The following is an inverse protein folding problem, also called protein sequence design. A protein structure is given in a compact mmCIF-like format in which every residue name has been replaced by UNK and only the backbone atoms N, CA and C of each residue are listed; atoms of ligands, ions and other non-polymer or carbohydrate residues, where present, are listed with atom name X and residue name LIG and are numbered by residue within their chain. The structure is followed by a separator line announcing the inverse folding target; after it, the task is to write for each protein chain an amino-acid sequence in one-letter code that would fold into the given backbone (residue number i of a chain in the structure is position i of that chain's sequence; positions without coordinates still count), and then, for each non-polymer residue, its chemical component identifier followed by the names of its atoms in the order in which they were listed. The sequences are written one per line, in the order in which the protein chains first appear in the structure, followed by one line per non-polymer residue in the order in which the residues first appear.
data_IF_084264966907
#
_entry.id   IF_084264966907
#
_cell.length_a   1.000
_cell.length_b   1.000
_cell.length_c   1.000
_cell.angle_alpha   90.00
_cell.angle_beta   90.00
_cell.angle_gamma   90.00
#
_symmetry.space_group_name_H-M   'P 1'
#
loop_
_entity.id
_entity.type
_entity.pdbx_description
1 polymer ?
#
# COMPACT_ATOMS: atom_id res chain seq x y z
N UNK A 1 -76.18 -23.23 -1.65
CA UNK A 1 -77.00 -22.08 -2.42
C UNK A 1 -75.59 -22.12 -3.96
N UNK A 2 -75.97 -22.03 -5.00
CA UNK A 2 -75.28 -21.72 -6.00
C UNK A 2 -73.86 -21.30 -7.08
N UNK A 3 -73.08 -22.48 -7.16
CA UNK A 3 -73.70 -22.12 -8.59
C UNK A 3 -72.89 -21.13 -9.50
N UNK A 4 -72.25 -21.39 -10.56
CA UNK A 4 -72.19 -20.76 -11.75
C UNK A 4 -70.63 -20.29 -12.05
N UNK A 5 -69.67 -20.49 -13.07
CA UNK A 5 -69.54 -20.83 -14.29
C UNK A 5 -68.97 -19.68 -14.78
N UNK A 6 -67.87 -19.98 -15.16
CA UNK A 6 -67.05 -19.25 -16.74
C UNK A 6 -67.33 -18.15 -17.68
N UNK A 7 -66.80 -17.65 -18.75
CA UNK A 7 -65.58 -18.41 -19.17
C UNK A 7 -65.02 -17.44 -19.43
N UNK A 8 -63.79 -17.42 -20.04
CA UNK A 8 -62.38 -16.56 -20.89
C UNK A 8 -63.01 -16.02 -22.20
N UNK A 9 -62.17 -14.93 -22.68
CA UNK A 9 -61.50 -15.58 -23.79
C UNK A 9 -60.50 -14.64 -24.30
N UNK A 10 -59.55 -14.71 -24.90
CA UNK A 10 -58.51 -14.17 -26.08
C UNK A 10 -56.97 -14.09 -26.20
N UNK A 11 -55.98 -14.81 -26.21
CA UNK A 11 -56.05 -14.63 -27.87
C UNK A 11 -55.45 -13.60 -28.60
N UNK A 12 -53.82 -13.57 -28.59
CA UNK A 12 -52.69 -12.97 -29.01
C UNK A 12 -51.63 -13.43 -29.89
N UNK A 13 -51.83 -14.04 -30.71
CA UNK A 13 -50.03 -14.54 -31.47
C UNK A 13 -49.73 -13.12 -31.66
N UNK A 14 -48.52 -12.80 -31.96
CA UNK A 14 -47.49 -12.82 -33.03
C UNK A 14 -45.97 -12.92 -33.39
N UNK A 15 -46.00 -13.56 -34.60
CA UNK A 15 -44.41 -14.39 -34.98
C UNK A 15 -43.76 -13.07 -35.33
N UNK A 16 -41.98 -13.35 -35.47
CA UNK A 16 -41.41 -13.21 -36.80
C UNK A 16 -40.52 -11.96 -36.52
N UNK A 17 -39.40 -12.35 -36.69
CA UNK A 17 -38.20 -11.53 -37.37
C UNK A 17 -36.66 -12.61 -37.47
N UNK A 18 -36.42 -13.41 -38.66
CA UNK A 18 -35.85 -13.16 -39.99
C UNK A 18 -34.34 -13.67 -39.76
N UNK A 19 -34.08 -15.10 -39.85
CA UNK A 19 -32.94 -15.61 -40.70
C UNK A 19 -32.61 -14.74 -42.19
N UNK A 20 -31.58 -14.18 -42.78
CA UNK A 20 -30.78 -14.24 -43.78
C UNK A 20 -30.08 -13.81 -43.39
N UNK A 21 -28.60 -14.20 -43.65
CA UNK A 21 -27.84 -14.88 -44.56
C UNK A 21 -28.05 -14.31 -45.83
N UNK A 22 -26.04 -13.70 -46.02
CA UNK A 22 -25.29 -13.81 -47.16
C UNK A 22 -24.90 -12.45 -47.69
N UNK A 23 -23.43 -12.31 -48.51
CA UNK A 23 -22.63 -13.41 -49.08
C UNK A 23 -21.58 -12.62 -48.31
N UNK A 24 -20.71 -13.89 -49.01
CA UNK A 24 -19.60 -13.89 -48.65
C UNK A 24 -18.87 -12.86 -49.95
N UNK A 25 -17.40 -12.85 -49.28
CA UNK A 25 -16.24 -12.09 -50.32
C UNK A 25 -15.59 -11.28 -49.76
N UNK A 26 -14.22 -11.42 -48.72
CA UNK A 26 -13.17 -11.52 -49.90
C UNK A 26 -12.01 -12.34 -48.63
N UNK A 27 -11.12 -13.44 -48.80
CA UNK A 27 -9.79 -13.78 -48.72
C UNK A 27 -8.85 -12.52 -48.73
N UNK A 28 -8.23 -11.78 -48.68
CA UNK A 28 -6.99 -12.48 -48.66
C UNK A 28 -5.73 -12.08 -47.58
N UNK A 29 -4.58 -12.19 -48.04
CA UNK A 29 -3.70 -13.47 -47.66
C UNK A 29 -2.99 -14.10 -46.34
N UNK A 30 -2.57 -14.96 -45.97
CA UNK A 30 -1.64 -15.90 -45.24
C UNK A 30 -0.23 -14.23 -45.12
N UNK A 31 -0.16 -13.59 -43.90
CA UNK A 31 0.67 -12.56 -43.57
C UNK A 31 0.93 -13.50 -41.90
N UNK A 32 2.38 -14.07 -42.23
CA UNK A 32 2.94 -14.78 -40.80
C UNK A 32 3.29 -13.25 -40.17
N UNK A 33 2.42 -12.64 -39.24
CA UNK A 33 3.14 -12.05 -37.94
C UNK A 33 3.40 -12.76 -37.17
N UNK A 34 4.83 -13.12 -36.90
CA UNK A 34 5.69 -12.60 -35.58
C UNK A 34 4.70 -11.84 -34.50
N UNK A 35 3.88 -12.51 -33.73
CA UNK A 35 2.78 -11.58 -32.91
C UNK A 35 3.84 -11.55 -32.26
N UNK A 36 4.41 -10.03 -31.79
CA UNK A 36 4.92 -9.80 -30.69
C UNK A 36 4.12 -10.28 -29.42
N UNK A 37 5.38 -11.61 -28.79
CA UNK A 37 4.40 -12.13 -27.77
C UNK A 37 3.54 -11.94 -26.36
N UNK A 38 2.42 -12.30 -26.58
CA UNK A 38 1.44 -12.15 -25.68
C UNK A 38 2.01 -11.39 -24.33
N UNK A 39 1.40 -10.21 -24.53
CA UNK A 39 1.88 -9.36 -22.73
C UNK A 39 1.34 -10.46 -22.08
N UNK A 40 2.43 -11.30 -20.98
CA UNK A 40 2.14 -11.92 -19.95
C UNK A 40 1.79 -11.08 -18.90
N UNK A 41 0.70 -10.45 -18.99
CA UNK A 41 0.64 -10.05 -18.25
C UNK A 41 0.63 -10.71 -16.45
N UNK A 42 1.64 -10.31 -15.85
CA UNK A 42 2.24 -10.90 -14.38
C UNK A 42 0.58 -11.77 -13.68
N UNK A 43 1.29 -12.92 -13.45
CA UNK A 43 0.49 -13.95 -12.45
C UNK A 43 -0.39 -13.41 -10.98
N UNK A 44 0.74 -12.12 -10.82
CA UNK A 44 0.18 -11.53 -9.71
C UNK A 44 0.51 -10.38 -9.50
N UNK A 45 -0.38 -9.36 -9.22
CA UNK A 45 -0.12 -7.77 -9.51
C UNK A 45 0.09 -7.00 -7.74
N UNK A 46 0.96 -6.39 -7.42
CA UNK A 46 0.78 -5.60 -6.10
C UNK A 46 0.88 -4.55 -5.97
N UNK A 47 -0.04 -3.57 -5.51
CA UNK A 47 -0.15 -2.39 -5.44
C UNK A 47 0.45 -1.83 -4.10
N UNK A 48 0.93 -0.94 -3.17
CA UNK A 48 0.74 -0.61 -2.16
C UNK A 48 0.56 1.06 -2.47
N UNK A 49 -0.32 1.40 -1.23
CA UNK A 49 -0.41 2.79 -0.46
C UNK A 49 -0.03 3.28 1.06
N UNK A 50 0.35 4.60 0.80
CA UNK A 50 0.30 4.52 2.64
C UNK A 50 -1.08 4.72 2.53
N UNK A 51 -1.03 4.45 4.32
CA UNK A 51 -2.87 4.50 4.84
C UNK A 51 -2.58 5.79 5.83
N UNK A 52 -3.47 6.41 5.93
CA UNK A 52 -3.58 7.93 6.75
C UNK A 52 -2.74 8.89 6.62
N UNK A 53 -2.96 10.59 6.90
CA UNK A 53 -1.91 11.48 6.83
C UNK A 53 -1.68 11.99 7.52
N UNK A 54 -1.75 10.98 9.07
CA UNK A 54 -1.25 11.59 10.25
C UNK A 54 -0.19 11.34 10.53
N UNK A 55 1.23 10.84 10.04
CA UNK A 55 1.95 10.18 10.62
C UNK A 55 3.27 11.16 10.00
N UNK A 56 4.04 11.55 10.94
CA UNK A 56 5.38 12.63 10.87
C UNK A 56 6.26 11.88 10.05
N UNK A 57 7.01 12.24 8.90
CA UNK A 57 7.84 12.33 8.33
C UNK A 57 9.47 12.83 8.22
N UNK A 58 10.56 12.02 8.93
CA UNK A 58 11.89 12.75 9.44
C UNK A 58 12.57 12.87 8.33
N UNK A 59 13.23 13.51 7.99
CA UNK A 59 14.40 14.11 6.41
C UNK A 59 15.64 14.11 7.14
N UNK A 60 16.54 13.07 7.05
CA UNK A 60 18.19 12.95 7.03
C UNK A 60 18.71 14.29 6.92
N UNK A 61 18.10 15.32 6.53
CA UNK A 61 18.97 16.40 6.78
C UNK A 61 17.60 17.71 6.85
N UNK A 62 18.05 18.28 7.43
CA UNK A 62 17.61 19.81 7.37
C UNK A 62 17.45 20.87 5.68
N UNK A 63 16.53 21.01 5.65
CA UNK A 63 16.52 22.01 4.44
C UNK A 63 17.04 23.03 4.47
N UNK A 64 18.05 23.56 3.60
CA UNK A 64 18.56 24.52 3.98
C UNK A 64 18.84 25.39 2.60
N UNK A 65 18.20 25.18 1.46
CA UNK A 65 17.63 25.75 0.15
C UNK A 65 16.78 26.53 0.36
N UNK A 66 16.80 27.91 -0.25
CA UNK A 66 15.68 28.53 -0.52
C UNK A 66 14.61 28.19 -1.26
N UNK A 67 14.20 27.37 -1.80
CA UNK A 67 13.70 26.69 -2.44
C UNK A 67 13.07 25.50 -1.66
N UNK A 68 13.31 24.44 -0.92
CA UNK A 68 12.73 24.13 0.06
C UNK A 68 11.76 24.59 1.30
N UNK A 69 12.66 25.52 1.88
CA UNK A 69 12.16 26.46 2.72
C UNK A 69 10.96 27.23 2.33
N UNK A 70 11.02 27.88 1.11
CA UNK A 70 9.67 28.14 0.48
C UNK A 70 8.43 27.19 0.00
N UNK A 71 8.86 26.10 -0.08
CA UNK A 71 7.77 24.57 -0.05
C UNK A 71 7.68 24.25 0.80
N UNK A 72 8.70 23.97 2.49
CA UNK A 72 7.63 24.28 4.05
C UNK A 72 6.87 24.91 4.46
N UNK A 73 6.82 26.09 4.00
CA UNK A 73 6.21 27.64 4.61
C UNK A 73 4.80 27.83 3.47
N UNK A 74 5.10 27.71 2.02
CA UNK A 74 4.17 27.99 1.17
C UNK A 74 3.77 26.23 0.65
N UNK A 75 4.16 25.76 0.58
CA UNK A 75 2.94 24.43 0.57
C UNK A 75 2.06 23.14 1.48
N UNK A 76 1.05 22.84 1.19
CA UNK A 76 0.55 22.03 2.52
C UNK A 76 0.65 20.40 1.92
N UNK A 77 1.39 20.92 0.57
CA UNK A 77 2.17 19.15 0.12
C UNK A 77 3.90 18.98 -0.29
N UNK A 78 4.02 18.13 0.55
CA UNK A 78 5.41 18.42 0.73
C UNK A 78 6.39 16.86 0.18
N UNK A 79 5.50 16.37 -0.60
CA UNK A 79 5.85 15.10 -1.54
C UNK A 79 6.91 15.54 -2.54
N UNK A 80 6.93 16.37 -2.98
CA UNK A 80 7.97 16.97 -3.85
C UNK A 80 9.80 16.96 -2.67
N UNK A 81 9.42 17.20 -1.93
CA UNK A 81 10.37 17.75 -0.61
C UNK A 81 10.87 16.23 -0.33
N UNK A 82 10.16 14.94 -0.09
CA UNK A 82 9.76 14.26 0.34
C UNK A 82 10.74 13.12 -0.05
N UNK A 83 10.68 13.44 -1.57
CA UNK A 83 10.87 12.27 -2.57
C UNK A 83 12.66 13.11 -3.20
N UNK A 84 13.12 13.79 -3.12
CA UNK A 84 14.37 14.45 -3.30
C UNK A 84 15.13 13.86 -1.98
N UNK A 85 14.30 14.13 -0.76
CA UNK A 85 15.59 14.21 0.47
C UNK A 85 15.49 12.51 0.82
N UNK A 86 16.55 11.99 1.15
CA UNK A 86 16.61 10.35 2.32
C UNK A 86 15.44 10.86 3.43
N UNK A 87 14.44 10.13 3.71
CA UNK A 87 13.56 9.65 4.30
C UNK A 87 12.65 9.23 4.93
N UNK A 88 12.23 8.83 5.82
CA UNK A 88 11.46 8.17 6.33
C UNK A 88 10.14 8.11 7.62
N UNK A 89 8.87 7.70 7.83
CA UNK A 89 7.66 7.95 8.36
C UNK A 89 8.70 7.38 9.91
N UNK A 90 8.08 8.22 11.00
CA UNK A 90 8.60 8.35 12.24
C UNK A 90 7.60 7.34 13.24
N UNK A 91 8.44 6.20 13.67
CA UNK A 91 7.54 5.51 14.72
C UNK A 91 6.76 4.61 13.83
N UNK A 92 5.85 4.51 12.83
CA UNK A 92 5.13 3.52 12.58
C UNK A 92 4.64 4.21 11.24
N UNK A 93 4.86 3.15 9.84
CA UNK A 93 4.38 3.39 8.30
C UNK A 93 3.03 2.11 8.68
N UNK A 94 1.26 2.69 8.43
CA UNK A 94 0.71 2.12 7.70
C UNK A 94 0.59 2.16 6.28
N UNK A 95 0.57 0.73 5.71
CA UNK A 95 0.19 0.35 4.64
C UNK A 95 -0.61 -0.08 3.81
N UNK A 96 -1.39 0.07 2.84
CA UNK A 96 -2.32 -0.39 2.30
C UNK A 96 -1.98 -1.24 0.87
N UNK A 97 -2.05 -2.78 0.72
CA UNK A 97 -1.24 -4.12 0.02
C UNK A 97 -2.63 -4.04 -1.03
N UNK A 98 -2.53 -3.61 -1.90
CA UNK A 98 -3.57 -4.85 -2.75
C UNK A 98 -2.94 -5.63 -3.74
N UNK A 99 -3.43 -6.98 -3.46
CA UNK A 99 -3.14 -7.97 -4.15
C UNK A 99 -4.13 -8.67 -5.50
N UNK A 100 -4.17 -8.83 -6.38
CA UNK A 100 -4.56 -9.45 -7.56
C UNK A 100 -4.03 -10.19 -7.89
N UNK A 101 -4.91 -11.29 -8.38
CA UNK A 101 -4.92 -12.59 -9.01
C UNK A 101 -4.59 -12.36 -10.53
N UNK A 102 -4.01 -12.27 -11.64
CA UNK A 102 -3.82 -12.59 -13.27
C UNK A 102 -5.52 -13.61 -13.31
N UNK A 103 -4.90 -14.42 -14.17
CA UNK A 103 -5.85 -15.59 -15.17
C UNK A 103 -5.81 -16.68 -14.56
N UNK A 104 -5.50 -17.22 -13.73
CA UNK A 104 -5.05 -18.23 -12.88
C UNK A 104 -5.76 -17.98 -11.32
N UNK A 105 -5.69 -19.24 -10.93
CA UNK A 105 -5.57 -19.27 -9.07
C UNK A 105 -4.29 -19.09 -8.73
N UNK A 106 -4.27 -18.71 -7.50
CA UNK A 106 -2.53 -18.62 -6.79
C UNK A 106 -3.18 -18.69 -5.37
N UNK A 107 -1.77 -18.94 -4.68
CA UNK A 107 -1.92 -19.07 -3.63
C UNK A 107 -0.86 -18.12 -2.69
N UNK A 108 -1.07 -17.20 -1.94
CA UNK A 108 0.28 -16.52 -0.91
C UNK A 108 0.64 -17.51 0.32
N UNK A 109 1.96 -17.74 0.38
CA UNK A 109 2.29 -18.46 0.98
C UNK A 109 2.67 -17.91 2.43
N UNK A 110 3.83 -16.45 2.03
CA UNK A 110 4.47 -15.63 2.63
C UNK A 110 4.22 -14.04 2.28
N UNK A 111 4.08 -13.13 3.20
CA UNK A 111 4.74 -11.76 3.34
C UNK A 111 5.57 -11.43 4.06
N UNK A 112 7.04 -11.60 3.53
CA UNK A 112 8.56 -11.67 4.35
C UNK A 112 8.85 -10.19 4.39
N UNK A 113 9.04 -9.52 5.42
CA UNK A 113 10.24 -8.58 5.68
C UNK A 113 11.72 -9.00 5.76
N UNK A 114 12.45 -8.44 4.74
CA UNK A 114 13.81 -8.56 4.26
C UNK A 114 14.47 -7.32 5.08
N UNK A 115 14.77 -6.92 5.99
CA UNK A 115 15.74 -5.93 6.72
C UNK A 115 16.98 -5.74 5.49
N UNK A 116 17.28 -4.20 4.75
CA UNK A 116 18.36 -4.06 4.34
C UNK A 116 19.85 -3.86 5.42
N UNK A 117 19.40 -3.70 6.38
CA UNK A 117 20.74 -3.51 7.14
C UNK A 117 20.46 -4.59 8.50
N UNK A 118 21.12 -4.95 9.43
CA UNK A 118 21.28 -6.16 10.30
C UNK A 118 20.39 -5.68 11.22
N UNK A 119 20.57 -4.37 11.83
CA UNK A 119 20.10 -3.43 12.84
C UNK A 119 19.93 -2.14 12.86
N UNK A 120 19.50 -1.74 13.80
CA UNK A 120 19.60 -0.28 14.15
C UNK A 120 20.65 0.82 12.99
N UNK A 121 20.19 1.63 12.46
CA UNK A 121 21.12 2.35 11.80
C UNK A 121 20.15 3.83 12.83
N UNK A 122 21.32 5.23 12.70
CA UNK A 122 21.00 6.25 13.83
C UNK A 122 19.50 6.22 13.01
N UNK A 123 18.81 7.12 14.13
CA UNK A 123 17.41 7.76 13.74
C UNK A 123 17.52 8.67 13.12
N UNK A 124 16.65 9.45 11.67
CA UNK A 124 16.64 10.84 11.25
C UNK A 124 16.33 11.78 11.82
N UNK A 125 17.09 12.78 12.16
CA UNK A 125 17.13 14.09 13.03
C UNK A 125 17.24 15.06 12.31
N UNK A 126 16.96 15.25 10.96
CA UNK A 126 17.15 16.21 10.37
C UNK A 126 15.76 17.79 10.43
N UNK A 127 14.98 16.93 10.02
CA UNK A 127 13.51 17.84 9.76
C UNK A 127 12.55 16.67 9.91
N UNK A 128 11.52 17.36 10.89
CA UNK A 128 10.44 16.38 11.33
C UNK A 128 9.10 17.20 10.67
N UNK A 129 8.85 16.59 9.38
CA UNK A 129 7.58 17.21 8.58
C UNK A 129 6.11 16.52 9.22
N UNK A 130 5.15 17.20 9.78
CA UNK A 130 4.03 16.49 10.39
C UNK A 130 2.80 17.24 9.72
N UNK A 131 1.35 16.19 9.80
CA UNK A 131 0.03 16.93 8.84
C UNK A 131 -0.57 16.10 10.71
N UNK A 132 -1.52 17.20 10.47
CA UNK A 132 -2.95 17.02 11.33
C UNK A 132 -3.90 15.77 11.11
N UNK A 133 -3.77 14.96 12.26
CA UNK A 133 -4.61 14.14 11.76
C UNK A 133 -6.18 14.11 11.37
N UNK A 134 -6.16 13.40 9.93
CA UNK A 134 -7.93 13.55 9.12
C UNK A 134 -8.65 12.38 9.57
N UNK A 135 -8.88 11.85 10.79
CA UNK A 135 -9.51 11.12 11.18
C UNK A 135 -9.25 9.64 11.50
N UNK A 136 -9.80 8.85 12.36
CA UNK A 136 -9.60 7.34 12.51
C UNK A 136 -9.64 6.93 11.33
N UNK A 137 -8.80 5.82 10.53
CA UNK A 137 -9.18 4.87 9.55
C UNK A 137 -9.04 3.69 10.20
N UNK A 138 -9.53 2.89 11.20
CA UNK A 138 -9.49 1.79 11.48
C UNK A 138 -9.60 0.41 10.42
N UNK A 139 -8.48 0.51 10.10
CA UNK A 139 -8.47 -0.97 9.45
C UNK A 139 -7.24 -1.78 9.33
N UNK A 140 -6.71 -2.56 10.28
CA UNK A 140 -5.72 -3.00 10.41
C UNK A 140 -5.41 -4.43 10.84
N UNK A 141 -5.12 -5.31 9.78
CA UNK A 141 -5.15 -6.79 10.04
C UNK A 141 -3.87 -7.40 10.07
N UNK A 142 -2.52 -6.80 10.07
CA UNK A 142 -1.13 -7.35 10.08
C UNK A 142 -0.98 -6.21 10.93
N UNK A 143 0.45 -6.61 11.16
CA UNK A 143 1.35 -5.70 12.21
C UNK A 143 2.72 -6.53 11.84
N UNK A 144 3.88 -5.44 12.45
CA UNK A 144 5.24 -5.82 12.24
C UNK A 144 5.94 -5.37 13.32
N UNK A 145 7.35 -5.34 14.20
CA UNK A 145 8.24 -4.55 14.86
C UNK A 145 9.25 -4.40 13.72
N UNK A 146 9.89 -4.00 13.34
CA UNK A 146 10.95 -3.77 12.55
C UNK A 146 12.41 -3.78 13.56
N UNK A 147 11.79 -3.39 14.51
CA UNK A 147 13.40 -3.34 15.89
C UNK A 147 13.75 -4.88 15.62
N UNK A 148 13.14 -5.58 16.18
CA UNK A 148 13.74 -7.54 16.27
C UNK A 148 14.30 -7.57 14.64
N UNK A 149 15.43 -8.43 14.99
CA UNK A 149 16.64 -9.23 13.76
C UNK A 149 15.81 -9.58 12.65
N UNK A 150 14.61 -10.54 12.93
CA UNK A 150 14.25 -10.92 12.07
C UNK A 150 13.16 -10.80 11.93
N UNK A 151 12.11 -9.37 11.53
CA UNK A 151 10.86 -9.18 11.75
C UNK A 151 9.94 -10.38 10.77
N UNK A 152 8.59 -10.32 11.68
CA UNK A 152 7.75 -10.94 10.83
C UNK A 152 6.11 -10.52 11.01
N UNK A 153 5.16 -10.86 10.17
CA UNK A 153 4.05 -10.49 10.09
C UNK A 153 3.26 -10.94 10.64
N UNK A 154 2.27 -10.61 11.76
CA UNK A 154 1.70 -10.91 12.71
C UNK A 154 0.54 -10.27 13.03
N UNK A 155 -0.88 -10.56 13.82
CA UNK A 155 -1.67 -10.07 13.83
C UNK A 155 -2.11 -9.27 14.98
N UNK A 156 -2.51 -8.26 15.63
CA UNK A 156 -2.81 -7.97 17.09
C UNK A 156 -3.02 -8.91 18.11
N UNK A 157 -3.90 -9.78 17.88
CA UNK A 157 -4.02 -10.61 18.24
C UNK A 157 -2.98 -12.39 18.62
N UNK A 158 -2.11 -12.04 17.84
CA UNK A 158 -1.49 -12.95 18.26
C UNK A 158 0.26 -12.44 17.72
N UNK A 159 0.81 -11.61 18.83
CA UNK A 159 1.81 -10.74 18.17
C UNK A 159 2.97 -11.72 18.30
N UNK A 160 3.06 -12.71 18.85
CA UNK A 160 4.49 -13.29 19.08
C UNK A 160 4.02 -14.60 17.95
N UNK A 161 3.29 -14.46 17.02
CA UNK A 161 3.23 -15.51 16.01
C UNK A 161 3.23 -15.28 14.98
N UNK A 162 4.00 -15.81 13.65
CA UNK A 162 3.79 -15.60 12.48
C UNK A 162 2.67 -15.46 11.81
N UNK A 163 1.60 -14.86 11.05
CA UNK A 163 0.54 -14.90 10.49
C UNK A 163 0.47 -15.62 9.44
N UNK A 164 1.70 -16.15 9.07
CA UNK A 164 1.44 -17.25 7.68
C UNK A 164 2.37 -18.83 8.25
N UNK A 165 2.10 -18.98 9.58
CA UNK A 165 2.40 -19.87 10.02
C UNK A 165 1.05 -20.58 10.54
N UNK A 166 0.42 -21.11 9.37
CA UNK A 166 -0.75 -22.11 9.45
C UNK A 166 -1.96 -21.28 8.61
N UNK A 167 -1.45 -19.52 8.28
CA UNK A 167 -2.47 -18.87 7.07
C UNK A 167 -2.05 -18.85 5.63
N UNK A 168 -3.02 -19.06 4.65
CA UNK A 168 -2.71 -18.55 3.19
C UNK A 168 -3.70 -17.66 3.11
N UNK A 169 -3.41 -16.96 2.11
CA UNK A 169 -4.60 -16.17 1.02
C UNK A 169 -4.61 -17.02 -0.58
N UNK A 170 -5.63 -17.58 -0.83
CA UNK A 170 -5.81 -17.73 -2.19
C UNK A 170 -6.36 -17.27 -2.84
N UNK A 171 -6.18 -16.21 -3.97
CA UNK A 171 -7.02 -15.72 -4.92
C UNK A 171 -7.24 -16.61 -6.11
N UNK A 172 -8.39 -16.22 -6.16
CA UNK A 172 -9.21 -16.79 -7.82
C UNK A 172 -8.89 -16.05 -8.93
N UNK A 173 -9.12 -16.56 -9.80
CA UNK A 173 -8.64 -15.77 -11.26
C UNK A 173 -9.24 -14.27 -11.27
N UNK A 174 -9.14 -13.14 -11.26
CA UNK A 174 -9.00 -11.81 -11.32
C UNK A 174 -9.28 -11.49 -9.99
N UNK A 175 -9.60 -12.07 -8.85
CA UNK A 175 -9.70 -12.07 -7.76
C UNK A 175 -8.60 -10.57 -6.68
N UNK A 176 -9.15 -9.48 -6.82
CA UNK A 176 -8.77 -8.80 -6.05
C UNK A 176 -8.71 -8.62 -4.02
N UNK A 177 -7.73 -8.80 -3.33
CA UNK A 177 -8.00 -9.00 -2.00
C UNK A 177 -7.03 -7.37 -1.41
N UNK A 178 -7.34 -6.95 -0.48
CA UNK A 178 -6.58 -5.78 0.20
C UNK A 178 -6.46 -5.75 1.65
N UNK A 179 -4.87 -5.88 1.75
CA UNK A 179 -4.38 -5.92 3.36
C UNK A 179 -4.08 -4.52 3.51
N UNK A 180 -3.94 -4.38 5.08
CA UNK A 180 -3.84 -3.16 6.02
C UNK A 180 -2.42 -3.50 6.35
N UNK A 181 -1.36 -2.97 6.92
CA UNK A 181 -0.42 -3.43 7.08
C UNK A 181 0.10 -2.58 8.65
N UNK A 182 1.03 -2.77 9.61
CA UNK A 182 1.30 -1.76 10.44
C UNK A 182 2.96 -1.99 10.92
N UNK A 183 3.68 -1.25 10.45
CA UNK A 183 4.97 -1.61 10.43
C UNK A 183 5.70 -0.52 11.13
N UNK A 184 6.17 -0.70 12.70
CA UNK A 184 6.57 -0.27 13.81
C UNK A 184 8.27 -0.08 13.76
N UNK A 185 8.58 0.96 14.00
CA UNK A 185 10.66 0.98 14.85
C UNK A 185 10.38 2.33 16.13
N UNK A 186 11.26 2.01 16.85
CA UNK A 186 11.61 2.83 18.08
C UNK A 186 12.84 2.88 18.05
N UNK A 187 14.07 2.22 17.62
CA UNK A 187 15.60 2.65 18.05
C UNK A 187 16.13 3.51 16.91
N UNK A 188 15.36 3.30 15.82
CA UNK A 188 16.40 3.71 14.62
C UNK A 188 15.65 3.75 13.38
N UNK A 189 16.45 4.16 11.97
CA UNK A 189 16.29 4.10 11.08
C UNK A 189 16.14 2.29 10.55
N UNK A 190 14.91 2.27 9.87
CA UNK A 190 15.38 0.88 9.31
C UNK A 190 14.55 0.81 7.56
N UNK A 191 15.45 0.65 6.86
CA UNK A 191 15.62 0.22 5.59
C UNK A 191 14.58 -1.14 5.26
N UNK A 192 13.94 -1.52 4.71
CA UNK A 192 13.82 -2.97 3.98
C UNK A 192 12.90 -3.30 3.12
N UNK A 193 12.75 -4.43 1.99
CA UNK A 193 11.68 -5.12 1.61
C UNK A 193 10.91 -5.79 1.66
N UNK A 194 9.83 -5.99 0.93
CA UNK A 194 8.60 -6.31 1.41
C UNK A 194 8.34 -7.88 -0.23
N UNK A 195 8.86 -9.19 0.39
CA UNK A 195 8.60 -9.80 -0.29
C UNK A 195 7.68 -10.55 -0.43
N UNK A 196 6.75 -11.09 -1.45
CA UNK A 196 5.35 -12.07 -1.53
C UNK A 196 6.03 -13.15 -1.56
N UNK A 197 5.86 -14.20 -1.81
CA UNK A 197 6.09 -15.72 -1.72
C UNK A 197 4.79 -16.51 -2.25
N UNK A 198 4.60 -17.27 -3.62
CA UNK A 198 3.00 -17.25 -3.51
C UNK A 198 3.52 -18.84 -4.63
N UNK A 199 2.41 -19.43 -4.71
CA UNK A 199 2.30 -21.29 -5.40
C UNK A 199 1.15 -20.66 -6.69
N UNK A 200 1.93 -21.19 -7.62
CA UNK A 200 0.76 -21.21 -8.89
C UNK A 200 1.28 -22.49 -9.74
N UNK A 201 0.17 -23.35 -10.05
CA UNK A 201 0.19 -24.61 -10.64
C UNK A 201 1.26 -25.38 -9.84
N UNK A 202 1.68 -25.35 -8.48
CA UNK A 202 2.46 -26.07 -8.12
C UNK A 202 3.72 -25.82 -7.74
N UNK A 203 4.32 -24.63 -8.57
CA UNK A 203 5.51 -24.26 -8.34
C UNK A 203 5.87 -23.14 -7.50
N UNK A 204 6.49 -22.88 -7.11
CA UNK A 204 7.05 -21.46 -5.77
C UNK A 204 7.54 -20.18 -6.71
N UNK A 205 6.93 -19.21 -6.75
CA UNK A 205 7.53 -18.13 -6.87
C UNK A 205 7.56 -16.67 -5.56
N UNK A 206 8.16 -15.68 -5.84
CA UNK A 206 8.28 -14.64 -5.23
C UNK A 206 8.20 -13.28 -6.08
N UNK A 207 7.98 -12.06 -5.64
CA UNK A 207 7.63 -11.22 -6.31
C UNK A 207 7.49 -9.95 -4.94
N UNK A 208 8.77 -9.30 -5.45
CA UNK A 208 9.03 -7.85 -4.58
C UNK A 208 7.87 -7.14 -4.74
N UNK A 209 7.49 -6.57 -3.72
CA UNK A 209 6.13 -5.51 -3.42
C UNK A 209 6.85 -4.48 -3.89
N UNK A 210 6.12 -3.57 -4.42
CA UNK A 210 7.12 -2.17 -4.94
C UNK A 210 6.26 -0.86 -3.93
N UNK A 211 7.11 0.01 -3.58
CA UNK A 211 6.39 0.36 -2.64
C UNK A 211 6.41 1.91 -3.00
N UNK A 212 5.49 2.28 -1.82
CA UNK A 212 4.34 3.45 -2.16
C UNK A 212 5.28 4.81 -3.13
N UNK A 213 4.78 5.64 -4.60
CA UNK A 213 5.27 6.77 -4.76
C UNK A 213 6.61 5.68 -5.13
N UNK A 214 7.18 4.86 -5.36
CA UNK A 214 8.87 4.53 -5.58
C UNK A 214 9.83 5.05 -5.11
N UNK A 215 9.38 5.22 -3.32
CA UNK A 215 10.26 5.49 -2.48
C UNK A 215 10.51 4.20 -1.80
N UNK A 216 11.91 3.89 -1.75
CA UNK A 216 12.15 2.30 -0.63
C UNK A 216 11.06 2.34 0.68
N UNK A 217 11.12 1.02 1.39
CA UNK A 217 10.27 1.28 2.29
C UNK A 217 11.71 1.70 3.31
N UNK A 218 10.84 2.46 4.34
CA UNK A 218 11.89 3.29 5.39
C UNK A 218 10.38 3.63 6.45
N UNK A 219 11.06 3.43 7.85
CA UNK A 219 10.53 3.34 9.54
C UNK A 219 12.21 3.81 9.52
N UNK A 220 11.37 5.14 11.10
CA UNK A 220 12.54 5.70 11.67
C UNK A 220 11.89 5.64 13.23
N UNK A 221 12.53 5.24 14.69
CA UNK A 221 12.38 5.29 15.11
C UNK A 221 12.33 6.98 15.56
N UNK A 222 11.58 7.71 16.76
CA UNK A 222 11.73 8.93 17.05
C UNK A 222 13.05 9.77 17.63
N UNK A 223 13.47 10.50 16.86
CA UNK A 223 14.70 11.29 17.39
C UNK A 223 14.43 12.11 18.68
N UNK A 224 16.02 11.96 19.43
CA UNK A 224 15.73 12.89 20.47
C UNK A 224 15.79 14.57 20.68
N UNK A 225 15.94 14.69 19.40
CA UNK A 225 15.95 16.30 18.76
C UNK A 225 16.04 16.12 17.42
N UNK A 226 15.13 17.52 16.96
CA UNK A 226 15.34 17.44 15.43
C UNK A 226 15.65 19.07 14.78
N UNK A 227 16.67 19.04 14.32
CA UNK A 227 17.03 20.36 13.32
C UNK A 227 15.73 21.14 12.71
N UNK A 228 14.66 20.80 12.82
CA UNK A 228 13.56 21.74 12.11
C UNK A 228 12.23 20.86 12.46
N UNK A 229 11.53 21.36 12.75
CA UNK A 229 10.24 21.14 12.32
C UNK A 229 8.82 21.54 11.83
N UNK A 230 8.07 21.15 11.19
CA UNK A 230 7.18 21.56 10.49
C UNK A 230 5.80 20.93 10.94
N UNK A 231 4.74 21.14 10.70
CA UNK A 231 3.63 20.63 10.68
C UNK A 231 2.29 21.75 9.43
N UNK A 232 2.01 20.91 9.13
CA UNK A 232 0.92 21.00 8.03
C UNK A 232 -0.61 21.35 9.01
N UNK A 233 -1.44 22.29 8.88
CA UNK A 233 -2.38 22.52 9.60
C UNK A 233 -3.84 23.01 8.49
N UNK A 234 -4.95 22.78 8.81
CA UNK A 234 -5.86 23.31 8.27
C UNK A 234 -5.42 24.99 7.65
N UNK A 235 -5.00 25.73 8.64
CA UNK A 235 -4.88 27.01 7.83
C UNK A 235 -3.61 27.04 7.37
N UNK A 236 -2.83 25.98 7.18
CA UNK A 236 -1.61 26.27 6.12
C UNK A 236 -0.30 25.77 7.25
N UNK A 237 1.10 25.41 6.83
CA UNK A 237 2.22 24.91 7.70
C UNK A 237 2.49 25.92 8.15
N UNK A 238 3.14 25.59 9.51
CA UNK A 238 4.16 26.20 10.26
C UNK A 238 5.43 25.97 10.73
N UNK A 239 6.16 26.33 11.46
CA UNK A 239 7.10 25.73 12.52
C UNK A 239 6.39 24.93 13.44
N UNK A 240 7.28 24.15 14.24
CA UNK A 240 6.70 23.69 15.62
C UNK A 240 8.46 23.90 16.41
N UNK A 241 8.31 24.35 17.52
CA UNK A 241 9.00 24.44 18.29
C UNK A 241 9.65 23.33 18.93
N UNK A 242 11.01 23.17 19.51
CA UNK A 242 11.42 22.10 20.08
C UNK A 242 10.69 21.30 20.75
N UNK A 243 9.96 21.30 21.63
CA UNK A 243 9.21 21.02 22.76
C UNK A 243 7.86 20.06 21.94
N UNK A 244 7.39 20.79 21.02
CA UNK A 244 6.14 20.26 20.22
C UNK A 244 7.08 19.35 19.24
N UNK A 245 7.97 19.43 18.74
CA UNK A 245 8.48 18.46 17.69
C UNK A 245 8.83 17.01 18.51
N UNK A 246 9.41 17.00 19.77
CA UNK A 246 9.19 15.58 20.72
C UNK A 246 7.57 15.26 20.94
N UNK A 247 6.79 16.00 20.82
CA UNK A 247 5.68 15.22 21.26
C UNK A 247 4.75 14.83 20.30
N UNK A 248 5.04 15.28 19.05
CA UNK A 248 4.47 15.05 17.87
C UNK A 248 5.63 13.66 17.00
N UNK A 249 6.36 13.39 17.49
CA UNK A 249 7.63 12.57 17.44
C UNK A 249 7.05 11.39 18.29
N UNK A 250 6.46 11.23 19.24
CA UNK A 250 5.98 10.84 20.30
C UNK A 250 7.48 10.42 20.86
N UNK A 251 7.94 11.28 20.79
CA UNK A 251 9.57 10.43 22.00
C UNK A 251 8.67 10.79 23.45
N UNK A 252 9.17 9.37 24.27
CA UNK A 252 8.80 9.61 25.41
C UNK A 252 9.78 9.89 26.95
N UNK A 253 10.90 10.55 26.52
CA UNK A 253 12.24 11.18 26.75
C UNK A 253 12.42 12.42 26.95
N UNK A 254 13.35 13.40 28.02
CA UNK A 254 13.59 14.28 28.05
C UNK A 254 14.13 15.17 26.70
N UNK A 255 13.22 15.97 25.96
CA UNK A 255 13.58 16.83 24.97
C UNK A 255 14.91 17.64 24.99
N UNK A 256 15.79 17.80 24.48
CA UNK A 256 17.31 18.28 24.12
C UNK A 256 17.14 19.46 23.51
#
# INVERSE_FOLDING_TARGET
MSADLNPPPESSAQPSEQRSEGPQESEPPEQGADGPGADERPDLHIATSVLGDANCTALATTPTSAGDRAELLGSTDWRGLIAREESATVGRLDLGITLQGGDRALTIESIDIEPLTPGPTAALDGALLCGEPQGDTERLELAADLDVPAPFVHTEDEPERPYFDGHVITLAPAEQMSLAMSLRAEEGLREFELVVAYVLEGERAELRVPPPNGEGFAVTGPAGSYGAGYLNTIVGPRELEPAEMCDWAGWQGECR
#
